data_IF_986196186415
#
_entry.id   IF_986196186415
#
_cell.length_a   1.000
_cell.length_b   1.000
_cell.length_c   1.000
_cell.angle_alpha   90.00
_cell.angle_beta   90.00
_cell.angle_gamma   90.00
#
_symmetry.space_group_name_H-M   'P 1'
#
loop_
_entity.id
_entity.type
_entity.pdbx_description
1 polymer ?
#
# COMPACT_ATOMS: atom_id res chain seq x y z
N UNK A 1 -13.52 -32.90 34.76
CA UNK A 1 -13.40 -31.42 35.75
C UNK A 1 -13.14 -30.95 34.22
N UNK A 2 -13.69 -29.43 34.38
CA UNK A 2 -13.53 -28.56 33.50
C UNK A 2 -12.24 -28.38 33.09
N UNK A 3 -12.13 -27.06 31.62
CA UNK A 3 -12.78 -26.66 30.60
C UNK A 3 -11.88 -26.34 29.44
N UNK A 4 -12.18 -26.65 28.24
CA UNK A 4 -11.58 -25.92 26.93
C UNK A 4 -12.54 -24.44 26.96
N UNK A 5 -11.63 -23.67 26.25
CA UNK A 5 -12.60 -22.41 25.98
C UNK A 5 -11.89 -21.85 24.30
N UNK A 6 -12.10 -21.90 23.66
CA UNK A 6 -12.28 -21.38 22.13
C UNK A 6 -13.17 -20.03 22.66
N UNK A 7 -12.75 -18.63 21.77
CA UNK A 7 -13.63 -17.68 21.31
C UNK A 7 -13.36 -17.59 19.67
N UNK A 8 -13.83 -17.71 19.01
CA UNK A 8 -15.67 -17.35 18.30
C UNK A 8 -15.84 -15.75 18.64
N UNK A 9 -15.32 -15.42 17.16
CA UNK A 9 -16.60 -13.92 17.03
C UNK A 9 -17.36 -14.54 16.37
N UNK A 10 -18.53 -14.29 16.72
CA UNK A 10 -20.04 -15.23 16.35
C UNK A 10 -20.20 -14.14 14.89
N UNK A 11 -21.13 -15.33 13.96
CA UNK A 11 -22.01 -14.63 13.14
C UNK A 11 -23.17 -14.37 13.73
N UNK A 12 -23.90 -13.21 12.87
CA UNK A 12 -24.90 -13.63 12.70
C UNK A 12 -25.53 -12.62 11.69
N UNK A 13 -25.69 -13.41 10.54
CA UNK A 13 -26.12 -12.90 9.12
C UNK A 13 -27.33 -11.78 8.95
N UNK A 14 -26.78 -11.13 8.00
CA UNK A 14 -28.05 -10.71 6.76
C UNK A 14 -27.20 -11.19 5.31
N UNK A 15 -28.14 -11.36 4.62
CA UNK A 15 -27.80 -11.48 3.09
C UNK A 15 -27.77 -10.18 3.00
N UNK A 16 -26.29 -10.21 1.69
CA UNK A 16 -26.29 -9.31 0.27
C UNK A 16 -27.71 -9.83 -0.72
N UNK A 17 -27.57 -8.34 -1.67
CA UNK A 17 -27.07 -7.96 -1.77
C UNK A 17 -28.26 -6.53 -1.99
N UNK A 18 -27.12 -5.31 -2.22
CA UNK A 18 -28.23 -3.66 -2.88
C UNK A 18 -27.12 -3.18 -3.79
N UNK A 19 -27.06 -3.32 -4.92
CA UNK A 19 -26.48 -3.36 -6.15
C UNK A 19 -26.07 -1.71 -6.55
N UNK A 20 -26.30 -0.62 -5.95
CA UNK A 20 -26.27 0.71 -6.35
C UNK A 20 -25.37 1.17 -5.30
N UNK A 21 -24.49 0.87 -4.92
CA UNK A 21 -23.15 1.57 -4.61
C UNK A 21 -22.54 2.29 -4.90
N UNK A 22 -23.00 3.65 -5.32
CA UNK A 22 -21.72 4.35 -6.03
C UNK A 22 -20.25 4.20 -5.62
N UNK A 23 -19.43 4.18 -6.40
CA UNK A 23 -18.43 3.67 -5.67
C UNK A 23 -17.68 4.58 -5.34
N UNK A 24 -16.94 5.26 -4.72
CA UNK A 24 -15.82 6.11 -4.28
C UNK A 24 -15.61 6.49 -5.67
N UNK A 25 -15.56 7.70 -5.61
CA UNK A 25 -15.83 8.91 -6.75
C UNK A 25 -14.50 8.09 -7.24
N UNK A 26 -14.19 7.75 -8.89
CA UNK A 26 -12.96 7.47 -9.31
C UNK A 26 -12.05 8.32 -9.41
N UNK A 27 -11.13 9.04 -8.53
CA UNK A 27 -10.30 9.78 -8.61
C UNK A 27 -8.93 9.06 -9.19
N UNK A 28 -8.90 9.09 -10.42
CA UNK A 28 -7.50 8.53 -10.80
C UNK A 28 -8.15 7.86 -12.59
N UNK A 29 -6.82 7.83 -13.17
CA UNK A 29 -6.99 7.54 -14.32
C UNK A 29 -7.18 5.85 -14.73
N UNK A 30 -8.24 5.52 -15.58
CA UNK A 30 -8.12 3.84 -15.88
C UNK A 30 -7.59 3.60 -16.70
N UNK A 31 -6.09 2.70 -16.65
CA UNK A 31 -5.38 1.76 -17.66
C UNK A 31 -5.66 1.22 -18.29
N UNK A 32 -5.24 1.10 -19.50
CA UNK A 32 -4.96 -0.17 -19.80
C UNK A 32 -3.90 -0.94 -19.77
N UNK A 33 -3.19 -2.18 -19.30
CA UNK A 33 -2.44 -3.26 -19.08
C UNK A 33 -0.68 -2.09 -19.42
N UNK A 34 -0.86 -2.28 -20.54
CA UNK A 34 0.22 -1.50 -21.23
C UNK A 34 0.28 0.19 -21.00
N UNK A 35 -0.93 0.70 -20.96
CA UNK A 35 -0.58 1.83 -20.14
C UNK A 35 0.29 2.17 -18.93
N UNK A 36 -0.34 1.17 -17.76
CA UNK A 36 -0.16 0.88 -16.68
C UNK A 36 1.89 0.79 -16.39
N UNK A 37 1.94 -0.38 -16.92
CA UNK A 37 3.15 -0.64 -17.63
C UNK A 37 4.27 0.35 -17.96
N UNK A 38 4.09 0.97 -19.21
CA UNK A 38 4.80 2.40 -19.63
C UNK A 38 4.48 3.22 -18.14
N UNK A 39 4.25 3.57 -17.14
CA UNK A 39 4.01 4.43 -16.17
C UNK A 39 5.12 3.57 -15.18
N UNK A 40 5.51 2.31 -15.18
CA UNK A 40 6.79 1.78 -14.03
C UNK A 40 7.94 2.74 -13.85
N UNK A 41 8.71 3.34 -14.71
CA UNK A 41 9.79 4.10 -14.86
C UNK A 41 9.67 5.12 -13.84
N UNK A 42 8.46 5.39 -13.80
CA UNK A 42 8.21 6.90 -13.15
C UNK A 42 7.87 6.41 -11.85
N UNK A 43 6.80 5.63 -11.80
CA UNK A 43 6.37 5.18 -10.45
C UNK A 43 7.62 4.67 -9.76
N UNK A 44 8.19 3.84 -10.12
CA UNK A 44 9.72 3.08 -9.73
C UNK A 44 10.67 4.24 -8.42
N UNK A 45 10.61 5.38 -9.51
CA UNK A 45 11.58 6.93 -9.10
C UNK A 45 10.78 7.30 -7.88
N UNK A 46 9.60 7.29 -7.73
CA UNK A 46 8.22 7.74 -6.76
C UNK A 46 8.31 7.14 -5.26
N UNK A 47 8.54 5.82 -5.92
CA UNK A 47 8.39 4.70 -4.81
C UNK A 47 9.60 4.69 -3.46
N UNK A 48 11.27 4.16 -4.83
CA UNK A 48 12.16 4.67 -4.40
C UNK A 48 12.57 5.47 -2.82
N UNK A 49 11.51 6.85 -3.58
CA UNK A 49 11.94 7.71 -2.36
C UNK A 49 10.89 8.02 -1.38
N UNK A 50 10.01 7.35 -1.76
CA UNK A 50 8.96 7.45 -0.66
C UNK A 50 8.81 6.32 0.44
N UNK A 51 9.83 4.98 0.24
CA UNK A 51 10.06 4.21 0.94
C UNK A 51 11.23 4.26 1.91
N UNK A 52 12.14 5.06 0.95
CA UNK A 52 13.68 6.00 2.09
C UNK A 52 12.82 6.79 3.23
N UNK A 53 11.60 7.40 2.35
CA UNK A 53 11.09 8.79 3.68
C UNK A 53 10.34 8.23 5.08
N UNK A 54 9.87 6.55 4.59
CA UNK A 54 9.24 6.09 5.36
C UNK A 54 9.91 5.55 6.66
N UNK A 55 11.19 4.58 5.78
CA UNK A 55 11.96 3.92 6.69
C UNK A 55 12.36 5.12 7.87
N UNK A 56 12.68 6.53 7.06
CA UNK A 56 13.57 7.34 8.10
C UNK A 56 12.36 7.58 9.22
N UNK A 57 11.15 8.19 8.66
CA UNK A 57 10.15 8.46 9.88
C UNK A 57 9.83 7.31 10.47
N UNK A 58 10.13 5.51 10.46
CA UNK A 58 10.40 4.76 11.55
C UNK A 58 11.57 5.00 12.61
N UNK A 59 12.56 5.11 11.82
CA UNK A 59 13.93 5.03 12.92
C UNK A 59 14.13 6.29 13.80
N UNK A 60 12.74 7.50 12.86
CA UNK A 60 13.04 8.85 14.04
C UNK A 60 11.95 8.59 15.19
N UNK A 61 11.04 7.32 14.98
CA UNK A 61 9.70 7.22 16.29
C UNK A 61 10.33 6.30 17.09
N UNK A 62 11.29 5.45 16.65
CA UNK A 62 12.12 4.76 17.54
C UNK A 62 12.71 5.22 18.25
N UNK A 63 13.90 6.50 17.72
CA UNK A 63 14.34 7.17 18.47
C UNK A 63 13.71 7.83 19.24
N UNK A 64 12.53 8.62 19.05
CA UNK A 64 11.85 9.48 19.78
C UNK A 64 11.67 8.58 21.19
N UNK A 65 11.12 6.89 20.88
CA UNK A 65 10.64 5.56 21.82
C UNK A 65 11.81 5.73 22.93
N UNK A 66 12.60 5.89 22.44
CA UNK A 66 14.24 5.59 23.31
C UNK A 66 14.89 6.52 24.19
N UNK A 67 14.47 7.95 24.10
CA UNK A 67 14.55 8.65 24.78
C UNK A 67 14.21 8.82 26.17
N UNK A 68 15.01 9.14 27.23
CA UNK A 68 14.23 8.98 28.54
C UNK A 68 14.24 10.17 28.92
N UNK A 69 13.35 9.71 30.15
CA UNK A 69 13.35 11.89 30.55
C UNK A 69 14.35 12.34 31.41
N UNK A 70 14.48 13.68 30.86
CA UNK A 70 15.87 14.53 31.94
C UNK A 70 15.60 15.94 31.70
N UNK A 71 16.14 16.49 32.14
CA UNK A 71 17.04 17.97 31.22
C UNK A 71 17.69 18.24 30.25
N UNK A 72 17.91 18.86 29.26
CA UNK A 72 18.41 18.82 27.98
C UNK A 72 17.23 17.59 27.00
N UNK A 73 16.84 16.43 27.54
CA UNK A 73 16.19 16.03 26.64
C UNK A 73 15.08 16.62 25.54
N UNK A 74 14.29 18.10 26.66
CA UNK A 74 12.96 18.16 25.40
C UNK A 74 13.71 18.86 24.81
N UNK A 75 14.82 19.46 24.30
CA UNK A 75 15.14 20.12 22.80
C UNK A 75 15.30 19.12 22.14
N UNK A 76 16.00 18.16 22.07
CA UNK A 76 16.12 16.80 21.57
C UNK A 76 15.24 16.28 20.72
N UNK A 77 13.85 15.77 21.85
CA UNK A 77 12.52 15.69 21.46
C UNK A 77 12.00 16.35 20.67
N UNK A 78 11.84 18.21 20.66
CA UNK A 78 11.40 18.63 20.05
C UNK A 78 12.17 19.02 18.47
N UNK A 79 13.53 18.75 18.27
CA UNK A 79 14.46 18.73 17.26
C UNK A 79 14.06 17.11 16.58
N UNK A 80 13.89 16.14 16.70
CA UNK A 80 13.63 14.68 16.14
C UNK A 80 11.90 15.17 15.74
N UNK A 81 11.09 15.48 16.61
CA UNK A 81 9.34 15.66 16.11
C UNK A 81 9.46 16.60 14.80
N UNK A 82 10.25 17.61 15.10
CA UNK A 82 10.71 18.57 14.40
C UNK A 82 11.08 17.90 12.51
N UNK A 83 12.37 16.83 12.63
CA UNK A 83 12.74 16.35 11.19
C UNK A 83 11.73 14.80 11.05
N UNK A 84 10.74 14.73 12.13
CA UNK A 84 9.96 13.27 11.64
C UNK A 84 8.63 14.16 11.00
N UNK A 85 8.28 15.56 11.01
CA UNK A 85 7.15 16.05 10.72
C UNK A 85 7.60 16.67 9.36
N UNK A 86 8.75 17.09 8.93
CA UNK A 86 9.71 17.20 7.45
C UNK A 86 9.28 15.69 6.61
N UNK A 87 9.89 14.93 7.29
CA UNK A 87 9.99 13.84 6.71
C UNK A 87 8.36 13.33 6.29
N UNK A 88 7.37 13.34 6.85
CA UNK A 88 6.08 13.20 6.81
C UNK A 88 5.73 13.82 5.81
N UNK A 89 5.97 14.75 5.78
CA UNK A 89 5.47 16.20 4.63
C UNK A 89 6.11 15.82 3.19
N UNK A 90 7.69 15.51 3.26
CA UNK A 90 7.86 14.57 1.69
C UNK A 90 7.32 13.07 1.75
N UNK A 91 7.02 12.36 2.67
CA UNK A 91 6.52 11.53 2.32
C UNK A 91 5.07 11.46 1.74
N UNK A 92 4.43 12.74 1.89
CA UNK A 92 2.54 13.29 1.42
C UNK A 92 2.95 13.61 0.20
N UNK A 93 3.92 14.22 0.29
CA UNK A 93 4.92 14.87 -1.33
C UNK A 93 4.50 13.46 -2.36
N UNK A 94 5.51 12.45 -2.17
CA UNK A 94 5.24 11.38 -3.07
C UNK A 94 4.36 10.84 -3.17
N UNK A 95 3.35 10.31 -2.17
CA UNK A 95 2.11 10.03 -2.45
C UNK A 95 1.10 10.45 -3.38
N UNK A 96 1.27 12.13 -2.93
CA UNK A 96 0.36 13.03 -3.85
C UNK A 96 0.79 12.77 -5.56
N UNK A 97 2.25 12.94 -5.57
CA UNK A 97 3.14 12.42 -7.02
C UNK A 97 2.42 11.54 -7.53
N UNK A 98 2.17 10.44 -6.87
CA UNK A 98 1.25 8.82 -7.22
C UNK A 98 0.05 9.26 -7.63
N UNK A 99 -0.98 9.95 -6.93
CA UNK A 99 -1.76 9.78 -7.20
C UNK A 99 -2.49 10.43 -8.08
N UNK A 100 -1.73 11.71 -8.33
CA UNK A 100 -1.64 12.58 -9.86
C UNK A 100 -1.62 11.88 -11.07
N UNK A 101 -0.37 10.79 -10.79
CA UNK A 101 -0.28 9.74 -12.28
C UNK A 101 -1.34 8.29 -12.21
N UNK A 102 -2.45 9.01 -11.07
CA UNK A 102 -3.71 7.60 -11.08
C UNK A 102 -3.19 6.02 -10.40
N UNK A 103 -2.04 6.54 -9.83
CA UNK A 103 -1.74 5.50 -8.89
C UNK A 103 -1.44 5.51 -7.04
N UNK A 104 -1.64 4.33 -6.75
CA UNK A 104 -1.98 4.52 -4.90
C UNK A 104 -0.97 3.73 -4.21
N UNK A 105 0.32 4.26 -3.72
CA UNK A 105 1.05 3.56 -2.45
C UNK A 105 -0.10 3.33 -1.36
N UNK A 106 -0.09 1.95 -1.50
CA UNK A 106 -0.84 0.66 -0.33
C UNK A 106 -0.19 0.56 0.83
N UNK A 107 1.27 -0.08 0.67
CA UNK A 107 2.31 -0.28 1.69
C UNK A 107 3.69 0.39 1.16
N UNK A 108 3.94 1.33 2.08
CA UNK A 108 5.59 2.09 2.26
C UNK A 108 6.42 1.73 2.39
N UNK A 109 6.16 0.46 3.34
CA UNK A 109 7.79 -0.42 3.69
C UNK A 109 7.85 -0.97 2.38
N UNK A 110 7.05 -2.31 1.85
CA UNK A 110 6.93 -2.94 0.46
C UNK A 110 7.18 -1.99 -0.53
N UNK A 111 6.92 -0.90 -0.75
CA UNK A 111 6.09 0.07 -1.69
C UNK A 111 5.15 -0.44 -2.92
N UNK A 112 4.21 -1.37 -2.42
CA UNK A 112 3.28 -2.27 -3.09
C UNK A 112 2.22 -0.60 -3.78
N UNK A 113 2.00 -0.81 -4.83
CA UNK A 113 1.38 0.22 -5.72
C UNK A 113 0.33 -0.51 -6.60
N UNK A 114 -1.11 0.01 -6.36
CA UNK A 114 -2.15 -0.04 -6.91
C UNK A 114 -2.68 1.15 -8.19
N UNK A 115 -2.89 0.58 -9.51
CA UNK A 115 -3.34 1.92 -9.99
C UNK A 115 -5.00 1.14 -10.63
N UNK A 116 -6.38 1.86 -10.97
CA UNK A 116 -7.17 1.26 -11.54
C UNK A 116 -6.65 0.82 -12.93
N UNK A 117 -7.28 -0.61 -13.33
CA UNK A 117 -7.08 -1.12 -14.69
C UNK A 117 -8.49 -1.47 -15.03
N UNK A 118 -8.54 -1.45 -16.71
CA UNK A 118 -9.18 -2.11 -17.32
C UNK A 118 -8.94 -3.85 -17.70
N UNK A 119 -10.18 -4.47 -16.78
CA UNK A 119 -9.21 -6.05 -17.62
C UNK A 119 -10.83 -6.89 -18.22
N UNK A 120 -11.11 -7.21 -19.08
CA UNK A 120 -12.45 -8.19 -19.63
C UNK A 120 -14.06 -7.28 -19.29
N UNK A 121 -13.71 -5.45 -19.74
CA UNK A 121 -14.39 -4.78 -19.25
C UNK A 121 -14.68 -4.19 -18.43
N UNK A 122 -14.61 -4.66 -16.79
CA UNK A 122 -14.47 -4.51 -15.37
C UNK A 122 -13.57 -3.53 -14.99
N UNK A 123 -13.61 -2.85 -14.25
CA UNK A 123 -12.60 -1.85 -13.56
C UNK A 123 -12.07 -2.96 -12.59
N UNK A 124 -11.15 -2.45 -12.43
CA UNK A 124 -10.21 -3.23 -11.11
C UNK A 124 -9.01 -2.88 -10.90
N UNK A 125 -8.22 -3.23 -10.18
CA UNK A 125 -6.90 -2.40 -9.53
C UNK A 125 -6.07 -3.28 -9.98
N UNK A 126 -4.94 -3.13 -11.10
CA UNK A 126 -3.65 -3.75 -11.02
C UNK A 126 -2.63 -3.28 -9.93
N UNK A 127 -1.89 -4.46 -9.26
CA UNK A 127 -1.20 -4.17 -8.58
C UNK A 127 0.49 -4.60 -9.49
N UNK A 128 1.33 -3.87 -8.59
CA UNK A 128 2.54 -3.87 -9.09
C UNK A 128 4.04 -3.37 -7.73
N UNK A 129 4.92 -4.24 -7.70
CA UNK A 129 5.77 -4.32 -6.73
C UNK A 129 7.09 -3.91 -7.22
N UNK A 130 7.65 -3.34 -6.44
CA UNK A 130 9.03 -2.89 -6.80
C UNK A 130 10.08 -4.51 -7.44
N UNK A 131 11.06 -4.35 -8.19
CA UNK A 131 11.61 -5.82 -8.38
C UNK A 131 10.98 -5.90 -9.77
N UNK A 132 9.24 -5.83 -10.22
CA UNK A 132 8.58 -6.27 -11.02
C UNK A 132 9.02 -4.98 -12.37
N UNK A 133 9.03 -5.89 -13.86
CA UNK A 133 8.88 -4.89 -14.86
C UNK A 133 7.86 -5.00 -15.33
N UNK A 134 6.79 -5.46 -14.91
CA UNK A 134 5.11 -5.16 -15.27
C UNK A 134 4.48 -5.31 -14.53
N UNK A 135 3.33 -4.58 -14.41
CA UNK A 135 1.98 -5.05 -13.45
C UNK A 135 1.99 -6.35 -13.61
N UNK A 136 1.24 -7.17 -12.71
CA UNK A 136 1.83 -8.82 -12.68
C UNK A 136 0.62 -9.18 -11.95
N UNK A 137 -0.42 -8.47 -11.37
CA UNK A 137 -1.35 -8.98 -10.45
C UNK A 137 -2.96 -8.25 -10.61
N UNK A 138 -3.54 -8.18 -10.36
CA UNK A 138 -5.13 -7.62 -10.56
C UNK A 138 -6.03 -8.17 -9.24
N UNK A 139 -6.95 -7.40 -8.75
CA UNK A 139 -7.73 -7.91 -7.77
C UNK A 139 -9.20 -6.80 -7.85
N UNK A 140 -10.48 -7.21 -7.25
CA UNK A 140 -11.54 -6.56 -7.79
C UNK A 140 -11.81 -5.03 -6.91
N UNK A 141 -12.43 -4.31 -7.03
CA UNK A 141 -12.60 -3.22 -5.86
C UNK A 141 -13.07 -3.44 -4.68
N UNK A 142 -13.74 -4.40 -4.87
CA UNK A 142 -14.48 -4.82 -3.36
C UNK A 142 -13.66 -5.95 -2.39
N UNK A 143 -12.22 -5.68 -3.22
CA UNK A 143 -11.09 -6.84 -2.25
C UNK A 143 -9.89 -5.79 -2.20
N UNK A 144 -9.04 -6.57 -1.04
CA UNK A 144 -7.74 -6.27 -0.69
C UNK A 144 -6.66 -6.85 -2.17
N UNK A 145 -5.78 -6.00 -1.97
CA UNK A 145 -4.33 -7.19 -3.03
C UNK A 145 -3.58 -8.23 -2.24
N UNK A 146 -3.89 -8.70 -0.88
CA UNK A 146 -3.85 -9.43 -0.03
C UNK A 146 -4.68 -10.85 -1.19
N UNK A 147 -5.52 -10.66 -1.71
CA UNK A 147 -6.49 -11.46 -2.32
C UNK A 147 -5.86 -11.75 -3.67
N UNK A 148 -5.05 -10.63 -4.75
CA UNK A 148 -4.76 -10.49 -5.83
C UNK A 148 -4.94 -11.81 -6.68
N UNK A 149 -5.19 -11.75 -8.21
CA UNK A 149 -4.76 -12.64 -8.92
C UNK A 149 -3.98 -12.09 -10.26
N UNK A 150 -3.00 -13.35 -10.69
CA UNK A 150 -2.34 -12.76 -11.68
C UNK A 150 -3.21 -12.52 -12.69
N UNK A 151 -2.31 -11.67 -14.00
CA UNK A 151 -3.14 -10.65 -15.04
C UNK A 151 -2.59 -11.97 -16.02
N UNK A 152 -3.69 -12.02 -17.08
CA UNK A 152 -3.83 -12.70 -17.94
C UNK A 152 -2.45 -13.20 -18.95
N UNK A 153 -1.85 -14.05 -18.91
CA UNK A 153 -0.24 -14.45 -19.08
C UNK A 153 0.90 -14.37 -18.34
N UNK A 154 0.49 -13.84 -17.36
CA UNK A 154 1.31 -13.75 -15.76
C UNK A 154 1.47 -15.03 -14.91
N UNK A 155 2.36 -16.05 -14.99
CA UNK A 155 2.41 -16.65 -14.02
C UNK A 155 3.08 -16.40 -12.82
N UNK A 156 2.38 -16.49 -11.77
CA UNK A 156 3.15 -16.37 -10.60
C UNK A 156 4.28 -16.95 -9.88
N UNK A 157 5.40 -17.30 -9.23
CA UNK A 157 5.95 -17.52 -8.61
C UNK A 157 5.00 -18.34 -7.51
N UNK A 158 4.56 -19.60 -7.36
CA UNK A 158 3.90 -20.60 -6.15
C UNK A 158 5.16 -19.69 -4.98
N UNK A 159 3.82 -19.53 -3.87
CA UNK A 159 4.34 -18.45 -2.66
C UNK A 159 5.33 -19.10 -1.76
N UNK A 160 5.50 -20.74 -2.08
CA UNK A 160 6.02 -22.01 -1.43
C UNK A 160 8.13 -21.08 -1.81
N UNK A 161 8.44 -20.75 -3.05
CA UNK A 161 9.87 -20.80 -3.96
C UNK A 161 10.68 -19.56 -2.76
N UNK A 162 10.13 -18.37 -2.88
CA UNK A 162 11.02 -17.16 -1.83
C UNK A 162 11.55 -17.42 -0.73
N UNK A 163 12.31 -18.48 -0.11
CA UNK A 163 12.01 -18.79 1.06
C UNK A 163 13.71 -19.74 0.89
N UNK A 164 14.51 -19.76 -0.10
CA UNK A 164 15.90 -20.17 -0.52
C UNK A 164 16.82 -19.18 -0.56
#
# INVERSE_FOLDING_TARGET
MSVALRGRWAHDGVASPNPRGKPDRMRGKIFTREEADRMIPLIRRIVVNARARHRLVLRKQDELLSLRAGAGQEEARERILGITRRLRQQLKGYIGELEELGCFLRDAETGVIECYGELNCDIVYFTWMPGQETFQSWHPLDQSYVNRQPLPGVELPKAREAAE
#
